data_IF_755670370627
#
_entry.id   IF_755670370627
#
_cell.length_a   1.000
_cell.length_b   1.000
_cell.length_c   1.000
_cell.angle_alpha   90.00
_cell.angle_beta   90.00
_cell.angle_gamma   90.00
#
_symmetry.space_group_name_H-M   'P 1'
#
loop_
_entity.id
_entity.type
_entity.pdbx_description
1 polymer ?
#
# COMPACT_ATOMS: atom_id res chain seq x y z
N UNK A 1 13.56 -15.10 6.48
CA UNK A 1 12.24 -15.31 6.96
C UNK A 1 11.81 -14.98 5.71
N UNK A 2 10.74 -15.81 5.47
CA UNK A 2 9.68 -15.74 4.81
C UNK A 2 8.37 -14.75 5.02
N UNK A 3 7.87 -13.79 4.11
CA UNK A 3 7.86 -12.57 4.13
C UNK A 3 5.91 -13.24 4.53
N UNK A 4 5.39 -13.03 5.25
CA UNK A 4 3.65 -12.68 5.09
C UNK A 4 3.06 -12.22 3.73
N UNK A 5 2.46 -13.24 3.23
CA UNK A 5 1.77 -12.12 1.97
C UNK A 5 0.39 -12.24 1.97
N UNK A 6 -0.08 -10.67 2.06
CA UNK A 6 -1.49 -10.33 1.95
C UNK A 6 -1.63 -9.80 0.14
N UNK A 7 -2.80 -10.73 0.14
CA UNK A 7 -3.16 -10.68 -1.42
C UNK A 7 -4.49 -9.56 -1.42
N UNK A 8 -4.73 -8.75 -2.00
CA UNK A 8 -5.48 -7.79 -2.51
C UNK A 8 -6.18 -8.21 -4.01
N UNK A 9 -7.36 -7.30 -4.65
CA UNK A 9 -7.54 -7.14 -5.48
C UNK A 9 -8.81 -6.47 -5.95
N UNK A 10 -8.81 -5.49 -6.86
CA UNK A 10 -9.65 -4.58 -7.15
C UNK A 10 -9.74 -3.77 -8.56
N UNK A 11 -10.92 -3.80 -8.90
CA UNK A 11 -11.03 -3.13 -10.43
C UNK A 11 -11.35 -2.01 -10.13
N UNK A 12 -10.92 -1.04 -11.36
CA UNK A 12 -11.07 0.43 -11.33
C UNK A 12 -10.54 1.01 -12.56
N UNK A 13 -11.76 1.69 -12.60
CA UNK A 13 -11.53 2.86 -13.99
C UNK A 13 -10.27 3.72 -13.88
N UNK A 14 -9.77 4.04 -15.23
CA UNK A 14 -7.85 4.40 -15.38
C UNK A 14 -8.63 5.77 -14.90
N UNK A 15 -9.30 6.77 -15.09
CA UNK A 15 -9.71 8.39 -14.63
C UNK A 15 -9.55 8.36 -13.02
N UNK A 16 -9.93 6.87 -12.50
CA UNK A 16 -10.40 7.36 -11.13
C UNK A 16 -9.08 6.28 -9.98
N UNK A 17 -8.08 6.48 -10.69
CA UNK A 17 -7.02 5.21 -10.14
C UNK A 17 -6.26 5.58 -9.13
N UNK A 18 -5.70 7.03 -9.29
CA UNK A 18 -5.01 7.56 -8.29
C UNK A 18 -5.68 7.96 -6.51
N UNK A 19 -7.42 8.50 -6.46
CA UNK A 19 -7.30 8.11 -5.26
C UNK A 19 -7.70 6.75 -5.12
N UNK A 20 -8.04 5.93 -5.79
CA UNK A 20 -7.77 4.30 -5.15
C UNK A 20 -6.37 4.02 -4.56
N UNK A 21 -5.56 4.63 -5.37
CA UNK A 21 -3.96 4.12 -4.97
C UNK A 21 -3.90 4.85 -3.88
N UNK A 22 -3.98 6.01 -3.66
CA UNK A 22 -3.85 7.12 -2.64
C UNK A 22 -4.65 6.39 -1.04
N UNK A 23 -6.18 6.11 -1.15
CA UNK A 23 -6.59 5.29 -0.18
C UNK A 23 -5.83 3.98 0.24
N UNK A 24 -5.91 3.09 -0.18
CA UNK A 24 -5.10 1.67 -0.32
C UNK A 24 -3.66 1.79 0.15
N UNK A 25 -2.91 2.78 0.07
CA UNK A 25 -1.65 2.67 0.23
C UNK A 25 -1.58 3.51 1.50
N UNK A 26 -2.09 4.23 1.88
CA UNK A 26 -1.96 5.14 2.90
C UNK A 26 -3.09 4.30 4.08
N UNK A 27 -3.89 4.16 3.66
CA UNK A 27 -4.52 2.60 5.08
C UNK A 27 -3.56 1.60 5.16
N UNK A 28 -3.44 0.93 4.07
CA UNK A 28 -1.72 -0.22 4.89
C UNK A 28 -0.49 0.43 5.43
N UNK A 29 -0.56 1.57 4.81
CA UNK A 29 1.15 2.16 6.17
C UNK A 29 0.73 2.53 7.26
N UNK A 30 -0.71 2.91 7.31
CA UNK A 30 -1.14 3.32 8.21
C UNK A 30 -1.53 2.84 9.72
N UNK A 31 -1.68 1.56 8.92
CA UNK A 31 -2.28 0.29 10.38
C UNK A 31 -0.83 -0.19 10.23
N UNK A 32 0.35 -0.30 9.96
CA UNK A 32 1.73 -0.63 10.21
C UNK A 32 2.84 0.43 10.75
N UNK A 33 1.86 1.16 10.88
CA UNK A 33 3.24 2.56 11.57
C UNK A 33 3.53 2.11 13.18
N UNK A 34 4.10 2.05 13.49
CA UNK A 34 4.67 1.86 14.70
C UNK A 34 5.04 2.95 15.84
N UNK A 35 5.35 4.19 14.82
CA UNK A 35 5.91 5.43 15.29
C UNK A 35 5.04 6.39 15.39
N UNK A 36 4.89 6.84 17.15
CA UNK A 36 3.32 8.05 17.52
C UNK A 36 3.32 9.04 16.20
N UNK A 37 2.31 9.23 15.83
CA UNK A 37 1.28 9.62 14.90
C UNK A 37 0.08 10.16 15.11
N UNK A 38 -0.01 11.74 14.91
CA UNK A 38 -1.34 11.84 14.96
C UNK A 38 -2.25 11.67 13.71
N UNK A 39 -3.19 10.78 14.40
CA UNK A 39 -4.04 10.13 12.81
C UNK A 39 -4.84 11.47 12.13
N UNK A 40 -5.25 11.42 10.93
CA UNK A 40 -5.49 12.39 9.95
C UNK A 40 -6.49 11.20 8.98
N UNK A 41 -7.93 11.44 8.54
CA UNK A 41 -9.18 11.31 7.39
C UNK A 41 -8.99 12.10 6.76
N UNK A 42 -9.01 11.06 5.20
CA UNK A 42 -8.83 12.03 4.34
C UNK A 42 -9.93 10.75 3.21
N UNK A 43 -11.03 11.66 2.42
CA UNK A 43 -12.28 11.29 2.02
C UNK A 43 -11.54 11.30 0.41
N UNK A 44 -11.64 9.74 -0.14
CA UNK A 44 -11.44 9.38 -1.36
C UNK A 44 -13.26 9.41 -2.05
N UNK A 45 -13.07 10.52 -3.76
CA UNK A 45 -14.56 10.27 -3.89
C UNK A 45 -15.60 11.11 -2.81
N UNK A 46 -15.54 11.54 -2.17
CA UNK A 46 -16.12 12.67 -1.56
C UNK A 46 -16.77 11.76 0.08
N UNK A 47 -16.79 10.39 0.03
CA UNK A 47 -17.70 9.62 0.60
C UNK A 47 -16.82 8.13 1.21
N UNK A 48 -16.11 7.65 0.87
CA UNK A 48 -15.00 7.00 1.73
C UNK A 48 -13.56 7.24 2.57
N UNK A 49 -13.77 7.46 3.52
CA UNK A 49 -12.93 7.67 4.52
C UNK A 49 -11.82 6.76 4.42
N UNK A 50 -10.97 7.10 5.15
CA UNK A 50 -9.40 6.14 5.06
C UNK A 50 -8.92 7.61 5.74
N UNK A 51 -7.63 5.92 7.02
CA UNK A 51 -6.84 7.09 7.58
C UNK A 51 -5.57 7.33 6.65
N UNK A 52 -5.08 8.19 7.01
CA UNK A 52 -3.49 8.79 6.54
C UNK A 52 -2.33 9.48 8.12
N UNK A 53 -1.29 9.50 7.75
CA UNK A 53 -0.63 10.15 8.84
C UNK A 53 0.11 11.34 8.55
N UNK A 54 -0.40 12.17 9.45
CA UNK A 54 0.03 13.84 9.32
C UNK A 54 2.19 13.60 9.71
N UNK A 55 2.57 12.62 8.64
CA UNK A 55 4.15 12.82 8.70
C UNK A 55 4.21 13.11 7.71
N UNK A 56 5.08 14.55 7.23
CA UNK A 56 5.82 14.88 5.96
C UNK A 56 6.50 14.37 4.94
N UNK A 57 7.51 13.60 6.02
CA UNK A 57 7.89 12.35 5.11
C UNK A 57 7.81 11.47 4.82
N UNK A 58 6.92 10.97 5.27
CA UNK A 58 5.67 9.67 4.69
C UNK A 58 5.23 10.31 3.17
N UNK A 59 4.48 10.99 3.47
CA UNK A 59 3.65 11.76 2.45
C UNK A 59 4.27 11.78 1.17
N UNK A 60 5.25 12.60 1.02
CA UNK A 60 6.10 13.00 -0.02
C UNK A 60 6.41 11.41 -0.31
N UNK A 61 7.16 10.93 0.49
CA UNK A 61 7.41 9.19 -0.51
C UNK A 61 6.46 8.46 -1.27
N UNK A 62 5.12 8.44 -0.43
CA UNK A 62 3.51 7.92 -0.58
C UNK A 62 3.44 9.09 -2.55
N UNK A 63 3.48 10.24 -2.36
CA UNK A 63 3.22 10.85 -3.36
C UNK A 63 4.03 11.23 -4.39
N UNK A 64 5.28 10.47 -4.09
CA UNK A 64 6.30 10.60 -5.26
C UNK A 64 6.03 9.40 -6.00
N UNK A 65 6.10 8.27 -4.84
CA UNK A 65 5.93 7.07 -5.70
C UNK A 65 4.40 6.97 -6.42
N UNK A 66 3.11 7.41 -5.85
CA UNK A 66 1.64 7.43 -6.82
C UNK A 66 2.03 8.43 -7.89
N UNK A 67 2.69 9.12 -8.20
CA UNK A 67 3.26 10.02 -9.63
C UNK A 67 3.81 9.50 -9.81
N UNK A 68 5.21 8.54 -9.77
CA UNK A 68 5.50 8.10 -10.35
C UNK A 68 4.93 6.45 -11.17
N UNK A 69 4.21 6.05 -10.28
CA UNK A 69 3.41 4.86 -10.61
C UNK A 69 2.47 5.47 -11.83
N UNK A 70 1.51 6.24 -11.72
CA UNK A 70 0.49 7.08 -12.23
C UNK A 70 1.34 7.28 -13.93
N UNK A 71 2.59 7.65 -14.00
CA UNK A 71 3.46 7.91 -15.35
C UNK A 71 3.70 6.61 -15.85
N UNK A 72 3.91 5.57 -14.91
CA UNK A 72 4.50 4.67 -16.24
C UNK A 72 3.01 4.03 -16.27
N UNK A 73 1.94 3.87 -15.81
CA UNK A 73 0.46 3.47 -16.33
C UNK A 73 0.14 3.52 -17.67
N UNK A 74 0.53 5.11 -17.84
CA UNK A 74 0.06 5.51 -18.98
C UNK A 74 1.10 4.69 -20.25
N UNK A 75 2.29 3.77 -20.20
CA UNK A 75 3.19 3.44 -21.48
C UNK A 75 2.41 1.84 -21.49
N UNK A 76 1.91 0.81 -20.52
CA UNK A 76 2.25 -0.43 -19.93
C UNK A 76 0.71 -0.84 -19.77
N UNK A 77 0.72 -2.15 -19.83
CA UNK A 77 -0.76 -2.67 -19.43
C UNK A 77 -1.63 -2.24 -18.81
N UNK A 78 -3.47 -2.60 -18.81
CA UNK A 78 -4.00 -2.46 -18.13
C UNK A 78 -3.78 -2.49 -17.08
N UNK A 79 -3.18 -3.89 -16.32
CA UNK A 79 -3.40 -4.64 -14.45
C UNK A 79 -1.89 -4.60 -14.36
N UNK A 80 -1.92 -4.62 -13.18
CA UNK A 80 -0.49 -4.30 -12.47
C UNK A 80 -0.70 -4.97 -11.24
N UNK A 81 0.48 -5.05 -10.66
CA UNK A 81 0.56 -5.38 -8.89
C UNK A 81 1.33 -4.25 -8.37
N UNK A 82 0.33 -3.88 -7.45
CA UNK A 82 0.88 -2.77 -6.41
C UNK A 82 1.33 -3.94 -5.18
N UNK A 83 2.87 -3.37 -5.38
CA UNK A 83 3.09 -4.22 -4.15
C UNK A 83 3.81 -3.31 -3.14
N UNK A 84 3.59 -3.14 -1.78
CA UNK A 84 4.12 -2.54 -0.24
C UNK A 84 4.58 -3.95 0.65
N UNK A 85 6.22 -3.52 1.09
CA UNK A 85 6.42 -4.29 1.52
C UNK A 85 7.04 -3.31 2.96
N UNK A 86 7.16 -4.13 4.13
CA UNK A 86 7.53 -3.71 5.45
C UNK A 86 8.83 -4.83 5.82
N UNK A 87 9.55 -4.28 6.40
CA UNK A 87 11.19 -4.70 6.32
C UNK A 87 11.84 -4.37 7.83
N UNK A 88 12.48 -5.21 7.87
CA UNK A 88 13.18 -5.06 9.40
C UNK A 88 14.81 -5.08 9.26
N UNK A 89 15.46 -4.15 9.88
CA UNK A 89 17.13 -4.19 9.57
C UNK A 89 17.47 -4.94 10.77
N UNK A 90 18.33 -6.07 10.45
CA UNK A 90 19.09 -7.16 10.67
C UNK A 90 20.46 -6.95 11.16
N UNK A 91 21.22 -6.66 12.33
CA UNK A 91 22.76 -6.39 12.07
C UNK A 91 23.08 -7.41 12.37
N UNK A 92 24.33 -7.87 11.74
CA UNK A 92 24.86 -9.52 11.79
C UNK A 92 26.20 -9.01 12.44
N UNK A 93 26.70 -9.45 13.31
CA UNK A 93 27.73 -9.04 13.97
C UNK A 93 28.82 -10.13 13.27
N UNK A 94 30.08 -10.36 12.60
CA UNK A 94 30.59 -10.88 12.38
C UNK A 94 32.15 -10.70 13.01
N UNK A 95 32.79 -11.60 13.15
CA UNK A 95 34.51 -11.08 13.77
C UNK A 95 34.86 -9.89 13.05
N UNK A 96 35.24 -8.25 13.37
CA UNK A 96 35.39 -7.63 12.64
C UNK A 96 34.54 -6.69 11.69
N UNK A 97 33.61 -7.44 10.90
CA UNK A 97 32.63 -6.85 9.88
C UNK A 97 30.98 -6.77 10.82
N UNK A 98 30.32 -5.51 10.68
CA UNK A 98 29.47 -5.22 10.71
C UNK A 98 28.36 -5.35 9.40
N UNK A 99 27.69 -6.42 9.15
CA UNK A 99 27.00 -6.02 8.15
C UNK A 99 25.56 -5.99 8.17
N UNK A 100 24.54 -4.71 8.09
CA UNK A 100 23.31 -4.41 8.33
C UNK A 100 22.20 -4.88 6.77
N UNK A 101 21.44 -5.26 6.98
CA UNK A 101 20.83 -6.18 5.89
C UNK A 101 19.14 -6.19 6.22
N UNK A 102 18.07 -5.71 5.14
CA UNK A 102 16.55 -5.24 5.57
C UNK A 102 16.48 -6.38 4.87
N UNK A 103 15.69 -6.88 5.41
CA UNK A 103 14.90 -8.34 5.18
C UNK A 103 13.16 -8.08 5.10
N UNK A 104 12.37 -8.45 4.57
CA UNK A 104 10.68 -8.21 4.53
C UNK A 104 10.49 -9.17 5.37
N UNK A 105 9.34 -9.13 6.40
CA UNK A 105 8.43 -9.90 7.20
C UNK A 105 7.06 -9.30 6.85
N UNK A 106 6.83 -8.67 6.17
CA UNK A 106 4.90 -8.12 5.31
C UNK A 106 5.20 -8.00 4.01
N UNK A 107 4.33 -8.35 3.23
CA UNK A 107 4.31 -7.98 1.86
C UNK A 107 3.03 -7.57 1.63
N UNK A 108 2.22 -6.84 1.33
CA UNK A 108 1.01 -6.59 0.58
C UNK A 108 1.32 -6.58 -1.03
N UNK A 109 0.44 -7.35 -1.76
CA UNK A 109 0.25 -7.48 -3.39
C UNK A 109 -1.19 -7.25 -3.26
N UNK A 110 -1.55 -6.13 -3.82
CA UNK A 110 -2.70 -5.81 -4.16
C UNK A 110 -2.71 -5.53 -6.07
N UNK A 111 -3.76 -7.06 -6.27
CA UNK A 111 -3.76 -6.36 -8.11
C UNK A 111 -4.63 -5.85 -8.43
N UNK A 112 -4.40 -4.80 -9.12
CA UNK A 112 -5.21 -3.59 -9.70
C UNK A 112 -5.45 -3.94 -11.26
N UNK A 113 -6.54 -3.98 -11.55
CA UNK A 113 -7.63 -4.42 -12.68
C UNK A 113 -7.81 -2.89 -13.21
N UNK A 114 -7.19 -2.02 -14.32
CA UNK A 114 -7.97 -1.05 -14.70
C UNK A 114 -8.95 -1.46 -16.06
N UNK A 115 -9.62 -0.21 -16.24
CA UNK A 115 -10.42 -0.41 -17.53
C UNK A 115 -10.88 0.80 -17.93
N UNK A 116 -11.52 0.88 -18.75
CA UNK A 116 -11.73 1.99 -19.63
C UNK A 116 -13.33 2.17 -19.91
N UNK A 117 -13.85 3.02 -18.93
CA UNK A 117 -15.33 3.37 -18.58
C UNK A 117 -16.47 3.79 -19.73
N UNK A 118 -15.61 4.15 -20.79
CA UNK A 118 -16.13 4.58 -22.19
C UNK A 118 -17.12 4.07 -22.60
N UNK A 119 -18.44 4.80 -22.65
CA UNK A 119 -19.85 4.24 -22.90
C UNK A 119 -20.35 3.78 -22.05
N UNK A 120 -19.82 3.86 -20.35
CA UNK A 120 -20.62 3.83 -19.59
C UNK A 120 -21.43 4.88 -18.38
N UNK A 121 -22.66 4.58 -17.75
CA UNK A 121 -23.12 5.65 -17.04
C UNK A 121 -21.70 5.76 -16.05
N UNK A 122 -21.60 7.10 -15.66
CA UNK A 122 -20.07 7.44 -14.70
C UNK A 122 -20.66 7.36 -13.34
N UNK A 123 -22.06 7.40 -13.12
CA UNK A 123 -22.41 7.45 -11.65
C UNK A 123 -22.60 5.70 -11.02
N UNK A 124 -22.64 4.98 -12.08
CA UNK A 124 -23.03 3.49 -11.94
C UNK A 124 -21.67 2.93 -11.27
N UNK A 125 -20.88 2.93 -12.41
CA UNK A 125 -18.95 2.80 -12.21
C UNK A 125 -18.91 3.42 -10.85
N UNK A 126 -18.85 4.88 -10.69
CA UNK A 126 -18.15 5.45 -9.57
C UNK A 126 -19.01 4.74 -8.14
N UNK A 127 -20.05 4.57 -8.05
CA UNK A 127 -20.91 3.45 -7.13
C UNK A 127 -20.31 2.08 -7.01
N UNK A 128 -19.96 1.44 -7.77
CA UNK A 128 -19.78 0.47 -7.80
C UNK A 128 -18.14 -0.05 -7.10
N UNK A 129 -17.27 1.70 -8.07
CA UNK A 129 -15.98 1.24 -6.99
C UNK A 129 -16.05 2.01 -5.79
N UNK A 130 -17.02 2.73 -5.13
CA UNK A 130 -16.94 2.96 -4.46
C UNK A 130 -17.08 1.92 -3.36
N UNK A 131 -18.31 1.17 -3.17
CA UNK A 131 -18.24 -0.50 -2.60
C UNK A 131 -17.01 -0.76 -2.57
N UNK A 132 -16.65 -1.54 -3.98
CA UNK A 132 -15.34 -2.43 -3.64
C UNK A 132 -14.40 -1.67 -3.20
N UNK A 133 -14.12 -0.42 -3.27
CA UNK A 133 -12.99 0.47 -2.25
C UNK A 133 -13.02 -0.02 -0.68
N UNK A 134 -14.44 0.17 -0.39
CA UNK A 134 -14.72 0.41 1.14
C UNK A 134 -14.39 -1.12 1.30
N UNK A 135 -15.10 -1.98 0.40
CA UNK A 135 -14.94 -3.75 1.20
C UNK A 135 -13.25 -3.97 1.15
N UNK A 136 -12.48 -3.71 0.32
CA UNK A 136 -11.13 -3.55 -0.03
C UNK A 136 -10.33 -2.90 1.66
N UNK A 137 -10.84 -1.39 2.10
CA UNK A 137 -10.50 -1.29 2.73
C UNK A 137 -10.79 -1.83 4.34
N UNK A 138 -12.34 -2.19 4.39
CA UNK A 138 -12.31 -2.72 5.49
C UNK A 138 -11.47 -4.60 5.74
N UNK A 139 -10.95 -5.18 4.41
CA UNK A 139 -10.64 -6.37 4.36
C UNK A 139 -9.41 -6.11 4.93
N UNK A 140 -8.64 -4.78 4.69
CA UNK A 140 -6.96 -4.33 5.04
C UNK A 140 -7.11 -4.55 7.05
N UNK A 141 -8.46 -3.73 7.37
CA UNK A 141 -8.25 -3.96 8.44
C UNK A 141 -8.78 -5.32 9.09
N UNK A 142 -9.54 -6.33 8.45
CA UNK A 142 -9.35 -7.31 8.91
C UNK A 142 -7.97 -7.93 9.12
N UNK A 143 -7.42 -7.95 7.87
CA UNK A 143 -5.63 -8.76 7.91
C UNK A 143 -5.07 -8.37 8.69
N UNK A 144 -4.73 -6.82 9.03
CA UNK A 144 -4.19 -6.29 10.20
C UNK A 144 -4.50 -7.06 11.31
N UNK A 145 -5.78 -6.84 11.48
CA UNK A 145 -6.42 -6.85 12.71
C UNK A 145 -6.09 -8.45 13.47
N UNK A 146 -6.06 -9.60 12.51
CA UNK A 146 -6.16 -11.12 12.19
C UNK A 146 -4.52 -11.12 12.55
N UNK A 147 -4.06 -11.15 12.20
CA UNK A 147 -2.55 -11.31 11.36
C UNK A 147 -1.49 -9.90 12.41
N UNK A 148 -1.46 -9.74 13.77
CA UNK A 148 -0.74 -9.02 14.73
C UNK A 148 0.62 -9.80 15.34
N UNK A 149 -0.14 -11.27 15.17
CA UNK A 149 1.25 -11.93 15.89
C UNK A 149 2.73 -12.14 15.00
N UNK A 150 2.90 -12.03 14.19
CA UNK A 150 4.14 -12.04 13.10
C UNK A 150 4.91 -10.77 12.87
N UNK A 151 4.30 -9.48 13.98
CA UNK A 151 4.80 -8.29 13.80
C UNK A 151 6.46 -8.51 14.52
N UNK A 152 7.75 -8.30 14.22
CA UNK A 152 8.80 -8.47 14.20
C UNK A 152 8.86 -7.73 15.99
N UNK A 153 9.71 -8.39 16.94
CA UNK A 153 10.27 -7.21 17.74
C UNK A 153 10.91 -5.97 17.43
N UNK A 154 10.21 -5.06 18.15
CA UNK A 154 10.54 -3.69 17.79
C UNK A 154 12.90 -4.08 19.29
N UNK A 155 13.17 -3.14 18.15
CA UNK A 155 14.72 -3.62 18.80
C UNK A 155 15.16 -2.26 19.43
N UNK A 156 14.88 -1.28 18.37
CA UNK A 156 15.36 -0.25 18.10
C UNK A 156 14.73 1.11 18.61
N UNK A 157 15.61 2.11 19.31
CA UNK A 157 14.43 3.43 19.40
C UNK A 157 14.96 4.24 18.29
N UNK A 158 14.60 3.66 16.84
CA UNK A 158 14.40 4.53 15.44
C UNK A 158 13.25 5.13 15.18
N UNK A 159 13.33 6.16 15.18
CA UNK A 159 11.77 7.04 14.77
C UNK A 159 10.87 6.45 13.41
N UNK A 160 11.07 5.06 13.06
CA UNK A 160 10.51 4.24 12.17
C UNK A 160 10.75 2.91 12.70
N UNK A 161 10.79 1.71 13.28
CA UNK A 161 11.31 0.59 13.55
C UNK A 161 11.20 -0.09 12.28
N UNK A 162 10.25 0.17 11.36
CA UNK A 162 9.70 -1.13 10.02
C UNK A 162 9.69 -0.06 9.12
N UNK A 163 10.93 0.07 7.84
CA UNK A 163 11.12 0.77 7.03
C UNK A 163 10.16 -0.03 5.83
N UNK A 164 9.13 0.93 4.90
CA UNK A 164 8.28 0.76 3.57
C UNK A 164 9.02 0.84 2.81
N UNK A 165 8.78 0.00 1.78
CA UNK A 165 8.86 0.27 0.00
C UNK A 165 7.99 -0.18 -0.54
N UNK A 166 7.93 1.12 -1.84
CA UNK A 166 6.25 0.16 -2.36
C UNK A 166 7.32 0.29 -3.52
N UNK A 167 6.63 -0.77 -4.71
CA UNK A 167 7.08 -1.15 -6.06
C UNK A 167 5.64 -1.68 -7.27
N UNK A 168 5.87 -1.74 -8.24
CA UNK A 168 4.58 -1.49 -9.28
C UNK A 168 5.41 -3.06 -9.88
N UNK A 169 4.44 -4.09 -10.53
CA UNK A 169 4.78 -5.17 -11.26
C UNK A 169 3.88 -5.13 -12.49
N UNK A 170 4.21 -5.00 -13.84
CA UNK A 170 2.95 -5.12 -14.39
C UNK A 170 2.90 -6.37 -14.53
N UNK A 171 1.05 -6.73 -14.61
CA UNK A 171 0.54 -8.29 -14.91
C UNK A 171 0.71 -8.46 -16.70
N UNK A 172 1.92 -9.26 -17.04
CA UNK A 172 2.45 -9.86 -18.28
C UNK A 172 1.24 -11.12 -18.43
N UNK A 173 0.02 -11.00 -19.02
CA UNK A 173 -0.49 -12.33 -19.38
C UNK A 173 0.44 -13.26 -20.27
N UNK A 174 0.73 -14.43 -19.99
CA UNK A 174 1.30 -15.36 -20.88
C UNK A 174 0.88 -16.49 -21.76
#
# INVERSE_FOLDING_TARGET
MKPLEFKLHIKVDQSSIQPVLNAIINSIIFYRYFSPVKPFIIHAFNSIAYPTINDPNTELVISTKISQILKNLQKTPISYKLIIEFNTRIIKKTWFTTNEESVCWERWIVTVETFSSLGLSFEKVLDKLKIDLRDTLLKIIDLVDYNKDHIPLISKTDSNPFPFEISIDPLIEI
#
